data_IF_989512624847
#
_entry.id   IF_989512624847
#
_cell.length_a   1.000
_cell.length_b   1.000
_cell.length_c   1.000
_cell.angle_alpha   90.00
_cell.angle_beta   90.00
_cell.angle_gamma   90.00
#
_symmetry.space_group_name_H-M   'P 1'
#
loop_
_entity.id
_entity.type
_entity.pdbx_description
1 polymer ?
#
# COMPACT_ATOMS: atom_id res chain seq x y z
N UNK A 1 8.31 8.17 16.14
CA UNK A 1 8.70 7.95 15.04
C UNK A 1 8.58 8.54 13.47
N UNK A 2 8.96 9.04 12.66
CA UNK A 2 8.36 9.33 11.51
C UNK A 2 8.84 8.62 10.96
N UNK A 3 7.30 8.37 10.25
CA UNK A 3 6.58 7.85 9.37
C UNK A 3 6.15 8.01 8.39
N UNK A 4 6.77 8.88 7.99
CA UNK A 4 6.89 10.23 6.62
C UNK A 4 7.40 9.39 5.20
N UNK A 5 8.74 8.72 6.03
CA UNK A 5 9.88 8.05 5.04
C UNK A 5 9.03 6.77 4.00
N UNK A 6 8.31 5.78 5.51
CA UNK A 6 7.15 4.76 4.90
C UNK A 6 6.50 5.19 3.97
N UNK A 7 5.80 6.40 4.71
CA UNK A 7 4.46 6.68 3.65
C UNK A 7 5.34 6.83 2.16
N UNK A 8 6.24 7.90 1.93
CA UNK A 8 6.38 7.76 0.78
C UNK A 8 6.90 6.44 -0.19
N UNK A 9 7.89 5.65 0.77
CA UNK A 9 8.07 4.59 -0.03
C UNK A 9 6.70 3.50 -0.27
N UNK A 10 5.89 3.51 0.26
CA UNK A 10 4.31 2.83 0.08
C UNK A 10 3.57 3.35 -1.01
N UNK A 11 3.72 4.83 -0.89
CA UNK A 11 2.96 5.31 -2.31
C UNK A 11 3.77 5.09 -3.90
N UNK A 12 5.42 4.94 -3.48
CA UNK A 12 6.13 5.18 -4.72
C UNK A 12 6.10 3.21 -5.01
N UNK A 13 5.95 2.43 -4.15
CA UNK A 13 6.12 1.12 -4.74
C UNK A 13 4.33 0.83 -4.98
N UNK A 14 3.24 1.39 -4.57
CA UNK A 14 1.74 1.31 -5.32
C UNK A 14 2.00 1.90 -6.62
N UNK A 15 2.44 3.02 -6.79
CA UNK A 15 2.42 3.63 -8.21
C UNK A 15 3.50 2.60 -9.04
N UNK A 16 4.66 1.99 -8.63
CA UNK A 16 5.04 1.34 -9.58
C UNK A 16 4.30 -0.15 -9.74
N UNK A 17 3.38 -0.61 -8.34
CA UNK A 17 2.96 -1.95 -9.51
C UNK A 17 1.36 -1.56 -10.00
N UNK A 18 1.14 -0.10 -10.12
CA UNK A 18 0.16 0.37 -10.98
C UNK A 18 0.57 0.32 -12.44
N UNK A 19 1.91 1.00 -12.48
CA UNK A 19 2.66 0.99 -13.64
C UNK A 19 3.00 -0.54 -14.53
N UNK A 20 3.44 -1.35 -13.13
CA UNK A 20 3.08 -2.89 -13.98
C UNK A 20 1.71 -3.56 -14.18
N UNK A 21 0.38 -2.52 -14.15
CA UNK A 21 -0.84 -2.94 -14.72
C UNK A 21 -1.38 -3.41 -13.57
N UNK A 22 -0.70 -4.04 -12.32
CA UNK A 22 -2.02 -4.45 -11.19
C UNK A 22 -2.73 -3.25 -11.21
N UNK A 23 -4.29 -3.66 -10.35
CA UNK A 23 -5.35 -2.86 -10.03
C UNK A 23 -5.89 -2.99 -8.54
N UNK A 24 -5.48 -4.16 -8.50
CA UNK A 24 -5.35 -4.73 -6.88
C UNK A 24 -4.31 -4.97 -6.59
N UNK A 25 -3.53 -4.42 -5.09
CA UNK A 25 -2.28 -4.66 -4.92
C UNK A 25 -2.94 -5.43 -2.86
N UNK A 26 -1.69 -6.57 -3.25
CA UNK A 26 -1.71 -7.17 -1.86
C UNK A 26 -0.50 -6.91 -1.33
N UNK A 27 -1.01 -6.52 0.07
CA UNK A 27 0.07 -6.09 1.14
C UNK A 27 1.56 -6.76 1.04
N UNK A 28 1.50 -8.15 0.86
CA UNK A 28 2.67 -9.30 0.72
C UNK A 28 3.41 -8.69 -0.65
N UNK A 29 3.04 -7.76 -1.70
CA UNK A 29 3.73 -7.87 -2.55
C UNK A 29 4.38 -6.11 -2.24
N UNK A 30 3.89 -5.55 -1.31
CA UNK A 30 3.95 -3.79 -0.36
C UNK A 30 5.54 -4.22 0.15
N UNK A 31 4.72 -5.25 1.01
CA UNK A 31 6.55 -5.85 1.64
C UNK A 31 7.42 -6.29 1.04
N UNK A 32 7.26 -7.21 -0.30
CA UNK A 32 8.12 -7.43 -1.29
C UNK A 32 9.06 -6.21 -2.12
N UNK A 33 8.62 -5.41 -2.06
CA UNK A 33 8.95 -4.07 -3.39
C UNK A 33 9.28 -3.04 -2.00
N UNK A 34 9.04 -2.94 -0.90
CA UNK A 34 9.72 -1.84 0.46
C UNK A 34 10.46 -2.37 1.52
N UNK A 35 10.43 -4.18 1.84
CA UNK A 35 10.87 -4.31 2.71
C UNK A 35 10.20 -3.88 4.21
N UNK A 36 9.18 -3.26 4.13
CA UNK A 36 8.43 -2.55 5.27
C UNK A 36 7.74 -3.46 6.03
N UNK A 37 7.59 -3.97 7.46
CA UNK A 37 7.10 -5.18 8.12
C UNK A 37 5.19 -4.77 7.59
N UNK A 38 4.98 -6.04 7.33
CA UNK A 38 3.62 -5.96 6.79
C UNK A 38 2.63 -5.04 8.12
N UNK A 39 3.11 -5.31 9.44
CA UNK A 39 1.89 -4.99 10.71
C UNK A 39 2.18 -3.06 10.63
N UNK A 40 3.23 -2.70 10.19
CA UNK A 40 3.62 -1.53 10.03
C UNK A 40 2.88 -0.62 8.85
N UNK A 41 2.36 -1.38 7.60
CA UNK A 41 2.06 -1.39 6.66
C UNK A 41 0.49 -0.99 6.92
N UNK A 42 0.04 -2.38 7.28
CA UNK A 42 -1.63 -1.91 8.17
C UNK A 42 -1.86 -0.96 8.78
N UNK A 43 -0.61 -0.38 9.64
CA UNK A 43 -0.97 0.85 10.83
C UNK A 43 -0.87 1.73 9.81
N UNK A 44 0.26 1.95 9.02
CA UNK A 44 0.06 3.15 7.72
C UNK A 44 -1.09 3.55 7.19
N UNK A 45 -1.30 2.48 6.35
CA UNK A 45 -2.89 2.24 6.17
C UNK A 45 -4.19 2.87 6.35
N UNK A 46 -3.56 2.34 7.78
CA UNK A 46 -5.57 2.45 8.78
C UNK A 46 -5.71 3.59 9.29
N UNK A 47 -4.24 4.04 9.64
CA UNK A 47 -4.22 5.28 11.04
C UNK A 47 -3.71 6.55 10.33
N UNK A 48 -3.45 6.26 9.09
CA UNK A 48 -2.38 7.39 8.80
C UNK A 48 -2.97 7.99 7.62
N UNK A 49 -2.80 9.23 6.84
CA UNK A 49 -3.35 9.83 5.89
C UNK A 49 -1.99 9.05 4.84
N UNK A 50 -2.08 8.56 3.41
CA UNK A 50 -1.79 7.82 2.84
C UNK A 50 -2.12 8.36 1.29
N UNK A 51 -1.59 8.55 0.02
CA UNK A 51 -2.41 8.91 -1.03
C UNK A 51 -2.21 7.26 -1.37
N UNK A 52 -3.59 7.32 -2.53
CA UNK A 52 -3.68 5.87 -2.96
C UNK A 52 -3.62 6.51 -4.68
N UNK A 53 -3.00 5.66 -5.34
CA UNK A 53 -2.96 5.96 -6.70
C UNK A 53 -4.39 5.53 -7.69
N UNK A 54 -4.79 6.89 -8.37
CA UNK A 54 -6.07 6.46 -8.74
C UNK A 54 -6.76 5.32 -9.72
N UNK A 55 -5.50 4.45 -9.99
CA UNK A 55 -5.66 3.06 -11.14
C UNK A 55 -5.95 1.97 -10.16
N UNK A 56 -5.66 2.69 -8.62
CA UNK A 56 -5.74 1.35 -7.71
C UNK A 56 -7.19 1.15 -7.46
N UNK A 57 -7.72 0.19 -7.24
CA UNK A 57 -9.13 -0.27 -7.23
C UNK A 57 -9.12 -0.74 -5.33
N UNK A 58 -8.03 -2.01 -4.92
CA UNK A 58 -8.39 -2.24 -3.89
C UNK A 58 -6.91 -2.75 -3.55
N UNK A 59 -6.84 -2.16 -2.25
CA UNK A 59 -5.63 -2.79 -1.49
C UNK A 59 -6.18 -3.77 -0.46
N UNK A 60 -5.43 -5.18 -0.35
CA UNK A 60 -6.03 -6.09 0.68
C UNK A 60 -4.73 -6.31 1.45
N UNK A 61 -5.07 -7.35 2.21
CA UNK A 61 -4.46 -8.41 2.93
C UNK A 61 -4.84 -9.77 2.69
N UNK A 62 -3.85 -10.68 2.20
CA UNK A 62 -4.80 -11.47 1.49
C UNK A 62 -6.39 -12.04 1.42
N UNK A 63 -7.15 -12.42 2.40
CA UNK A 63 -8.59 -11.90 2.05
C UNK A 63 -9.62 -10.52 2.78
N UNK A 64 -8.54 -10.11 3.83
CA UNK A 64 -9.19 -8.76 4.76
C UNK A 64 -9.02 -7.62 3.26
N UNK A 65 -10.13 -7.12 2.85
CA UNK A 65 -9.95 -5.77 2.49
C UNK A 65 -9.63 -4.45 3.42
N UNK A 66 -7.80 -3.84 3.00
CA UNK A 66 -7.94 -2.90 3.94
C UNK A 66 -8.45 -1.36 2.97
N UNK A 67 -8.07 -1.50 2.13
CA UNK A 67 -8.79 -0.23 1.42
C UNK A 67 -9.19 -0.37 -0.18
N UNK A 68 -10.67 0.21 0.07
CA UNK A 68 -10.89 0.09 -1.68
C UNK A 68 -11.25 1.12 -2.51
N UNK A 69 -11.35 1.83 -3.61
CA UNK A 69 -11.63 2.39 -4.17
C UNK A 69 -13.36 2.77 -4.11
N UNK A 70 -13.75 3.81 -3.47
CA UNK A 70 -15.02 4.77 -3.72
C UNK A 70 -15.79 4.67 -4.91
#
# INVERSE_FOLDING_TARGET
MEYTRYIVALEKAMMKLIERGFNVIDVDELWLETSIPIDLIVEIVKKRQIKFPENLQVLRLQKQILWKKG
#
